data_IF_686255136498
#
_entry.id   IF_686255136498
#
_cell.length_a   1.000
_cell.length_b   1.000
_cell.length_c   1.000
_cell.angle_alpha   90.00
_cell.angle_beta   90.00
_cell.angle_gamma   90.00
#
_symmetry.space_group_name_H-M   'P 1'
#
loop_
_entity.id
_entity.type
_entity.pdbx_description
1 polymer ?
#
# COMPACT_ATOMS: atom_id res chain seq x y z
N UNK A 1 -15.30 5.60 11.83
CA UNK A 1 -16.49 4.70 11.60
C UNK A 1 -16.44 6.16 10.63
N UNK A 2 -16.52 7.48 11.03
CA UNK A 2 -16.73 8.70 9.70
C UNK A 2 -15.86 8.92 9.00
N UNK A 3 -14.94 7.90 8.85
CA UNK A 3 -14.19 8.16 7.41
C UNK A 3 -14.92 7.21 5.92
N UNK A 4 -15.51 6.16 6.48
CA UNK A 4 -16.15 5.50 5.20
C UNK A 4 -17.53 6.07 4.61
N UNK A 5 -18.43 6.90 5.24
CA UNK A 5 -19.92 7.33 5.15
C UNK A 5 -19.40 8.42 3.48
N UNK A 6 -18.44 8.97 2.81
CA UNK A 6 -18.44 9.45 1.95
C UNK A 6 -17.71 8.49 0.39
N UNK A 7 -17.31 7.32 1.00
CA UNK A 7 -16.91 6.47 0.14
C UNK A 7 -18.27 5.12 -0.65
N UNK A 8 -18.99 4.91 0.44
CA UNK A 8 -20.04 4.19 0.00
C UNK A 8 -21.03 4.02 -0.97
N UNK A 9 -20.64 5.21 -1.71
CA UNK A 9 -22.15 5.05 -2.70
C UNK A 9 -21.31 4.80 -3.74
N UNK A 10 -19.72 5.27 -3.80
CA UNK A 10 -19.01 4.94 -5.24
C UNK A 10 -18.17 3.68 -5.04
N UNK A 11 -18.29 2.56 -3.68
CA UNK A 11 -17.20 1.69 -3.30
C UNK A 11 -18.10 0.86 -2.42
N UNK A 12 -19.05 0.05 -3.09
CA UNK A 12 -19.90 -0.57 -1.88
C UNK A 12 -18.88 -1.51 -1.00
N UNK A 13 -18.97 -1.30 0.12
CA UNK A 13 -18.07 -2.08 1.46
C UNK A 13 -19.17 -2.44 2.41
N UNK A 14 -18.07 -4.15 2.76
CA UNK A 14 -18.87 -4.77 3.24
C UNK A 14 -18.21 -4.87 4.68
N UNK A 15 -18.69 -4.13 5.65
CA UNK A 15 -17.77 -4.30 6.98
C UNK A 15 -17.66 -5.65 7.86
N UNK A 16 -16.70 -5.91 8.52
CA UNK A 16 -16.33 -7.31 9.09
C UNK A 16 -15.89 -6.60 10.01
N UNK A 17 -16.05 -7.29 11.91
CA UNK A 17 -15.23 -6.86 12.83
C UNK A 17 -15.36 -5.45 13.48
N UNK A 18 -16.48 -4.76 12.80
CA UNK A 18 -17.20 -3.23 13.19
C UNK A 18 -17.77 -3.21 13.97
N UNK A 19 -18.39 -4.22 15.45
CA UNK A 19 -18.62 -4.24 16.71
C UNK A 19 -18.33 -2.98 17.59
N UNK A 20 -18.94 -2.40 18.25
CA UNK A 20 -18.22 -1.75 19.66
C UNK A 20 -17.91 -2.23 20.33
N UNK A 21 -16.91 -3.25 20.92
CA UNK A 21 -16.50 -4.04 21.87
C UNK A 21 -15.05 -3.43 21.79
N UNK A 22 -14.54 -2.79 23.19
CA UNK A 22 -13.17 -1.84 22.99
C UNK A 22 -12.43 -3.21 23.84
N UNK A 23 -12.56 -4.29 24.66
CA UNK A 23 -12.07 -5.54 24.51
C UNK A 23 -11.41 -6.89 23.42
N UNK A 24 -12.27 -6.29 22.15
CA UNK A 24 -12.04 -6.77 20.89
C UNK A 24 -11.08 -6.34 20.20
N UNK A 25 -10.65 -4.86 20.31
CA UNK A 25 -9.95 -4.15 19.61
C UNK A 25 -8.23 -5.48 19.24
N UNK A 26 -8.54 -5.41 17.98
CA UNK A 26 -7.03 -6.04 17.73
C UNK A 26 -7.47 -7.76 17.94
N UNK A 27 -8.38 -8.29 18.31
CA UNK A 27 -8.84 -9.59 18.82
C UNK A 27 -8.58 -10.74 17.71
N UNK A 28 -7.74 -11.08 17.14
CA UNK A 28 -7.88 -12.01 16.36
C UNK A 28 -8.24 -11.19 14.65
N UNK A 29 -8.23 -9.71 14.53
CA UNK A 29 -8.39 -9.33 13.44
C UNK A 29 -7.48 -8.05 13.54
N UNK A 30 -7.61 -7.36 12.32
CA UNK A 30 -6.63 -6.08 12.13
C UNK A 30 -5.15 -6.42 11.49
N UNK A 31 -4.31 -5.20 11.00
CA UNK A 31 -3.39 -5.36 9.91
C UNK A 31 -2.03 -6.15 10.77
N UNK A 32 -1.91 -5.88 12.21
CA UNK A 32 -1.01 -6.28 13.41
C UNK A 32 -1.46 -8.18 12.66
N UNK A 33 -2.65 -8.39 13.10
CA UNK A 33 -3.02 -10.57 13.25
C UNK A 33 -2.69 -10.92 11.71
N UNK A 34 -3.09 -9.94 10.55
CA UNK A 34 -2.73 -11.07 9.56
C UNK A 34 -1.31 -10.89 9.18
N UNK A 35 0.02 -9.77 9.39
CA UNK A 35 0.94 -9.48 9.39
C UNK A 35 1.73 -10.79 10.35
N UNK A 36 1.74 -10.83 11.67
CA UNK A 36 1.92 -11.68 12.26
C UNK A 36 1.64 -13.25 12.46
N UNK A 37 0.51 -13.22 12.79
CA UNK A 37 -0.27 -14.91 12.45
C UNK A 37 -0.31 -15.43 11.10
N UNK A 38 -0.28 -14.35 10.01
CA UNK A 38 -0.44 -15.29 8.67
C UNK A 38 -1.79 -15.57 8.18
N UNK A 39 -2.90 -15.37 9.10
CA UNK A 39 -4.29 -15.96 8.94
C UNK A 39 -5.35 -14.75 8.93
N UNK A 40 -6.34 -15.54 8.18
CA UNK A 40 -7.40 -14.99 8.24
C UNK A 40 -8.08 -14.26 9.10
N UNK A 41 -9.05 -12.88 9.33
CA UNK A 41 -9.29 -12.75 10.58
C UNK A 41 -10.25 -12.96 10.70
N UNK A 42 -11.36 -12.73 12.12
CA UNK A 42 -12.31 -13.14 12.73
C UNK A 42 -13.12 -12.43 11.52
N UNK A 43 -14.57 -13.65 10.99
CA UNK A 43 -15.66 -12.81 9.95
C UNK A 43 -15.29 -13.64 9.24
N UNK A 44 -13.82 -13.39 8.23
CA UNK A 44 -13.43 -13.92 7.35
C UNK A 44 -14.10 -15.53 6.87
N UNK A 45 -14.87 -15.88 5.93
CA UNK A 45 -14.60 -17.45 5.26
C UNK A 45 -14.27 -17.39 3.89
N UNK A 46 -14.21 -18.60 3.06
CA UNK A 46 -13.75 -18.48 1.51
C UNK A 46 -15.28 -18.25 1.06
N UNK A 47 -16.18 -18.84 1.34
CA UNK A 47 -17.82 -19.34 0.81
C UNK A 47 -18.43 -17.99 0.86
N UNK A 48 -17.72 -17.05 1.59
CA UNK A 48 -18.93 -15.67 1.98
C UNK A 48 -18.05 -14.45 1.01
N UNK A 49 -16.20 -14.62 1.39
CA UNK A 49 -15.04 -13.60 0.27
C UNK A 49 -14.57 -14.16 -0.47
N UNK A 50 -14.39 -15.32 -0.59
CA UNK A 50 -13.44 -15.33 -2.05
C UNK A 50 -13.56 -14.91 -3.76
N UNK A 51 -13.08 -14.35 -3.95
CA UNK A 51 -12.79 -12.96 -5.09
C UNK A 51 -13.20 -11.83 -5.11
N UNK A 52 -13.45 -11.49 -3.64
CA UNK A 52 -13.24 -9.99 -3.17
C UNK A 52 -12.26 -9.88 -2.53
N UNK A 53 -12.06 -8.47 -2.87
CA UNK A 53 -10.40 -7.29 -1.91
C UNK A 53 -11.01 -7.16 -1.02
N UNK A 54 -10.01 -7.66 -0.15
CA UNK A 54 -9.89 -7.15 1.38
C UNK A 54 -9.17 -6.42 2.25
N UNK A 55 -9.32 -5.75 2.82
CA UNK A 55 -8.31 -5.00 3.45
C UNK A 55 -8.65 -5.03 5.32
N UNK A 56 -7.61 -4.81 5.84
CA UNK A 56 -7.44 -4.94 7.51
C UNK A 56 -6.93 -3.84 7.88
N UNK A 57 -7.23 -3.18 8.94
CA UNK A 57 -6.40 -1.72 9.43
C UNK A 57 -6.30 -2.12 10.81
N UNK A 58 -5.30 -1.76 11.28
CA UNK A 58 -4.74 -1.62 12.89
C UNK A 58 -5.30 -0.86 13.72
N UNK A 59 -5.36 -0.45 14.52
CA UNK A 59 -6.26 0.22 15.61
C UNK A 59 -5.99 2.28 15.64
N UNK A 60 -5.11 2.53 14.84
CA UNK A 60 -4.94 3.92 14.54
C UNK A 60 -4.89 4.31 13.27
N UNK A 61 -4.88 3.33 12.24
CA UNK A 61 -5.06 3.08 10.67
C UNK A 61 -3.91 3.50 10.22
N UNK A 62 -2.87 3.20 10.77
CA UNK A 62 -0.97 3.63 9.85
C UNK A 62 -0.80 2.47 9.42
N UNK A 63 -1.34 1.23 9.56
CA UNK A 63 -1.11 -0.08 8.89
C UNK A 63 -2.30 -0.64 8.02
N UNK A 64 -2.11 -1.02 6.99
CA UNK A 64 -3.17 -1.70 6.05
C UNK A 64 -2.47 -2.95 5.55
N UNK A 65 -3.46 -4.49 5.56
CA UNK A 65 -3.10 -5.15 5.34
C UNK A 65 -4.27 -6.08 4.37
N UNK A 66 -3.72 -5.99 3.14
CA UNK A 66 -4.71 -6.29 1.77
C UNK A 66 -4.61 -7.97 1.64
N UNK A 67 -5.83 -8.45 1.32
CA UNK A 67 -6.11 -10.01 1.43
C UNK A 67 -6.90 -10.24 0.65
N UNK A 68 -7.12 -11.78 -0.11
CA UNK A 68 -8.23 -12.16 -0.73
C UNK A 68 -8.20 -13.99 -0.54
N UNK A 69 -9.25 -14.78 -1.08
CA UNK A 69 -9.03 -15.65 -1.44
C UNK A 69 -8.83 -15.89 -2.83
N UNK A 70 -8.23 -17.29 -3.06
CA UNK A 70 -8.04 -17.53 -4.43
C UNK A 70 -9.38 -18.63 -4.71
N UNK A 71 -8.61 -18.73 -6.20
CA UNK A 71 -9.57 -19.65 -6.93
C UNK A 71 -9.85 -20.77 -6.29
N UNK A 72 -9.18 -21.21 -4.93
CA UNK A 72 -9.35 -22.61 -4.51
C UNK A 72 -9.72 -22.52 -2.64
N UNK A 73 -10.36 -21.10 -2.36
CA UNK A 73 -10.62 -21.12 -1.20
C UNK A 73 -9.09 -20.56 -0.51
N UNK A 74 -7.90 -20.30 -0.97
CA UNK A 74 -7.09 -20.24 -0.13
C UNK A 74 -6.74 -18.69 0.17
N UNK A 75 -6.31 -18.65 1.82
CA UNK A 75 -6.19 -16.94 2.33
C UNK A 75 -5.02 -16.65 1.72
N UNK A 76 -4.83 -15.71 0.99
CA UNK A 76 -3.17 -14.61 0.36
C UNK A 76 -3.79 -13.70 1.09
N UNK A 77 -2.45 -13.32 1.06
CA UNK A 77 -2.01 -11.47 1.48
C UNK A 77 -1.57 -11.12 0.44
N UNK A 78 -1.65 -9.87 0.26
CA UNK A 78 -0.81 -8.96 -0.01
C UNK A 78 0.13 -8.05 0.94
N UNK A 79 1.06 -8.37 1.10
CA UNK A 79 1.85 -7.25 2.35
C UNK A 79 2.32 -6.32 2.03
N UNK A 80 3.06 -5.09 3.00
CA UNK A 80 3.56 -3.89 2.50
C UNK A 80 4.42 -4.09 1.60
N UNK A 81 5.24 -5.04 1.25
CA UNK A 81 5.96 -5.21 0.08
C UNK A 81 5.78 -5.12 -1.01
N UNK A 82 4.54 -6.07 -1.28
CA UNK A 82 3.63 -6.23 -2.48
C UNK A 82 2.86 -5.10 -2.81
N UNK A 83 2.51 -4.63 -1.88
CA UNK A 83 1.35 -3.32 -1.91
C UNK A 83 2.11 -2.26 -2.50
N UNK A 84 3.46 -1.85 -1.80
CA UNK A 84 4.22 -0.42 -2.68
C UNK A 84 4.95 -0.79 -3.99
N UNK A 85 5.17 -2.24 -4.21
CA UNK A 85 5.38 -2.48 -5.62
C UNK A 85 4.45 -2.12 -6.70
N UNK A 86 3.08 -2.48 -6.47
CA UNK A 86 1.93 -2.51 -7.27
C UNK A 86 1.78 -0.76 -7.38
N UNK A 87 1.92 -0.20 -6.16
CA UNK A 87 1.81 1.21 -6.39
C UNK A 87 2.85 1.89 -7.50
N UNK A 88 4.13 1.61 -7.04
CA UNK A 88 4.82 2.17 -8.43
C UNK A 88 5.61 1.37 -9.44
N UNK A 89 4.78 0.60 -9.70
CA UNK A 89 4.16 0.14 -10.80
C UNK A 89 2.96 0.81 -11.44
N UNK A 90 2.04 1.05 -10.70
CA UNK A 90 1.09 1.62 -11.23
C UNK A 90 1.75 3.47 -11.60
N UNK A 91 2.52 3.93 -10.58
CA UNK A 91 2.91 5.27 -11.05
C UNK A 91 3.78 4.99 -12.11
N UNK A 92 4.57 4.45 -12.49
CA UNK A 92 5.27 4.21 -13.50
C UNK A 92 4.60 3.73 -14.69
N UNK A 93 3.67 2.97 -15.04
CA UNK A 93 2.50 2.87 -15.80
C UNK A 93 2.10 4.55 -16.50
N UNK A 94 1.34 5.28 -15.25
CA UNK A 94 0.92 6.50 -15.82
C UNK A 94 2.03 7.35 -16.16
N UNK A 95 3.47 7.77 -15.59
CA UNK A 95 4.48 8.60 -15.91
C UNK A 95 4.49 7.72 -17.72
N UNK A 96 4.98 6.88 -17.88
CA UNK A 96 4.80 6.22 -19.33
C UNK A 96 3.46 6.50 -20.15
N UNK A 97 2.69 6.47 -19.69
CA UNK A 97 1.59 6.87 -20.49
C UNK A 97 1.06 7.91 -20.36
N UNK A 98 1.60 9.02 -19.78
CA UNK A 98 1.67 10.52 -20.42
C UNK A 98 2.93 10.91 -20.59
N UNK A 99 3.95 10.29 -20.96
CA UNK A 99 5.32 10.54 -21.42
C UNK A 99 6.02 11.95 -20.85
N UNK A 100 6.10 11.37 -19.75
CA UNK A 100 6.88 11.84 -18.84
C UNK A 100 7.83 11.35 -17.87
N UNK A 101 8.10 9.86 -18.21
CA UNK A 101 8.43 9.16 -17.64
C UNK A 101 9.61 9.77 -16.98
N UNK A 102 10.88 10.40 -18.28
CA UNK A 102 12.42 11.05 -18.31
C UNK A 102 12.30 12.18 -17.50
N UNK A 103 11.24 13.12 -16.96
CA UNK A 103 10.90 14.18 -16.44
C UNK A 103 10.86 14.24 -15.01
N UNK A 104 10.83 13.19 -14.32
CA UNK A 104 10.50 12.78 -12.77
C UNK A 104 11.56 11.50 -12.29
N UNK A 105 11.86 11.69 -11.40
CA UNK A 105 12.57 10.63 -10.76
C UNK A 105 11.71 10.04 -9.86
N UNK A 106 11.53 8.47 -9.12
CA UNK A 106 10.73 7.76 -8.52
C UNK A 106 11.70 6.66 -7.75
N UNK A 107 11.17 6.59 -6.64
CA UNK A 107 11.93 5.49 -5.77
C UNK A 107 10.99 5.31 -5.11
N UNK A 108 11.14 3.43 -4.93
CA UNK A 108 11.08 2.82 -3.81
C UNK A 108 12.49 2.77 -2.50
N UNK A 109 11.84 3.04 -1.54
CA UNK A 109 12.56 2.85 -0.10
C UNK A 109 12.26 1.54 0.66
N UNK A 110 12.60 0.34 0.44
CA UNK A 110 12.22 -0.67 1.66
C UNK A 110 13.70 -0.74 2.78
N UNK A 111 13.07 -1.60 3.89
CA UNK A 111 13.44 -1.75 5.11
C UNK A 111 14.38 -3.23 4.93
N UNK A 112 14.91 -3.05 5.37
CA UNK A 112 16.47 -3.98 5.47
C UNK A 112 15.77 -5.41 5.55
N UNK A 113 14.22 -5.95 6.35
CA UNK A 113 13.87 -6.76 6.50
C UNK A 113 12.53 -7.02 5.40
N UNK A 114 12.55 -6.30 4.20
CA UNK A 114 11.68 -6.78 3.25
C UNK A 114 11.89 -7.78 2.58
N UNK A 115 10.91 -8.48 1.61
CA UNK A 115 11.10 -9.38 0.73
C UNK A 115 11.66 -9.31 -0.43
N UNK A 116 13.38 -10.27 0.19
CA UNK A 116 13.62 -10.28 -1.33
C UNK A 116 13.69 -10.89 -2.88
N UNK A 117 12.19 -11.22 -3.09
CA UNK A 117 11.89 -11.44 -4.05
C UNK A 117 10.88 -10.21 -4.18
N UNK A 118 10.53 -9.29 -3.66
CA UNK A 118 9.89 -8.13 -4.58
C UNK A 118 10.99 -7.10 -4.48
N UNK A 119 12.32 -7.27 -3.88
CA UNK A 119 13.26 -6.55 -4.60
C UNK A 119 13.74 -7.11 -6.14
N UNK A 120 13.95 -8.34 -6.03
CA UNK A 120 14.38 -8.68 -7.64
C UNK A 120 12.82 -8.07 -8.32
N UNK A 121 11.94 -8.42 -8.29
CA UNK A 121 10.81 -8.18 -9.19
C UNK A 121 10.67 -6.63 -9.01
N UNK A 122 11.23 -5.38 -8.64
CA UNK A 122 11.44 -4.28 -8.62
C UNK A 122 12.32 -3.82 -9.81
N UNK A 123 13.60 -4.80 -9.44
CA UNK A 123 14.68 -4.66 -10.69
C UNK A 123 14.35 -5.54 -11.69
N UNK A 124 13.65 -6.02 -11.54
CA UNK A 124 13.18 -6.75 -13.50
C UNK A 124 12.35 -5.86 -13.72
N UNK A 125 11.62 -5.36 -13.46
CA UNK A 125 10.68 -4.26 -13.87
C UNK A 125 11.02 -2.66 -13.82
N UNK A 126 12.91 -2.36 -13.73
CA UNK A 126 13.66 -1.26 -14.00
C UNK A 126 12.75 -0.17 -12.79
N UNK A 127 12.12 -0.69 -11.60
CA UNK A 127 12.11 0.10 -10.71
C UNK A 127 12.86 0.59 -9.92
N UNK A 128 13.47 1.69 -9.70
CA UNK A 128 14.46 1.78 -9.34
C UNK A 128 14.21 1.86 -7.24
N UNK A 129 15.06 1.23 -6.45
CA UNK A 129 14.97 0.64 -5.36
C UNK A 129 15.88 1.20 -4.79
N UNK A 130 15.48 0.91 -2.70
CA UNK A 130 16.74 1.19 -2.44
C UNK A 130 16.45 0.71 -0.80
N UNK A 131 17.28 -0.32 -0.38
CA UNK A 131 17.49 -0.82 1.38
C UNK A 131 18.05 0.45 2.01
N UNK A 132 16.98 0.34 3.26
CA UNK A 132 17.58 1.35 4.17
C UNK A 132 17.44 0.61 5.61
N UNK A 133 18.16 1.38 6.57
CA UNK A 133 17.43 0.69 7.86
C UNK A 133 16.16 0.37 8.36
N UNK A 134 15.25 -0.13 9.24
CA UNK A 134 14.42 -0.28 9.44
C UNK A 134 14.05 1.19 10.34
N UNK A 135 12.93 1.87 9.99
CA UNK A 135 12.76 2.68 10.93
C UNK A 135 12.44 4.13 9.53
N UNK A 136 11.33 4.76 9.76
CA UNK A 136 10.95 6.06 9.21
C UNK A 136 11.97 7.44 8.83
N UNK A 137 12.82 7.16 9.86
CA UNK A 137 13.51 8.16 10.16
C UNK A 137 15.13 8.14 9.47
N UNK A 138 14.99 6.45 8.47
CA UNK A 138 15.98 6.46 7.83
C UNK A 138 15.59 6.45 6.20
N UNK A 139 13.98 6.26 6.02
CA UNK A 139 13.80 5.80 4.86
C UNK A 139 13.57 7.20 4.10
N UNK A 140 12.70 8.16 5.31
CA UNK A 140 12.10 9.44 4.60
C UNK A 140 12.92 10.33 3.98
N UNK A 141 14.50 10.58 4.70
CA UNK A 141 15.42 11.41 3.86
C UNK A 141 15.83 10.87 2.59
N UNK A 142 15.61 9.43 2.28
CA UNK A 142 15.94 8.89 1.01
C UNK A 142 14.73 9.18 -0.30
N UNK A 143 13.19 9.20 0.36
CA UNK A 143 11.97 9.56 0.17
C UNK A 143 12.16 11.06 -0.70
N UNK A 144 12.33 11.61 -0.11
CA UNK A 144 12.56 13.57 -0.06
C UNK A 144 13.41 13.60 -1.21
N UNK A 145 14.22 13.25 -1.86
CA UNK A 145 15.04 13.74 -2.38
C UNK A 145 14.51 13.27 -4.00
N UNK A 146 13.67 12.76 -4.41
CA UNK A 146 13.41 12.15 -5.32
C UNK A 146 11.89 13.01 -5.77
N UNK A 147 11.30 13.04 -6.65
CA UNK A 147 10.06 13.87 -7.12
C UNK A 147 8.50 13.07 -7.09
N UNK A 148 9.09 11.75 -6.84
CA UNK A 148 8.03 11.13 -6.56
C UNK A 148 9.04 9.87 -5.59
N UNK A 149 8.50 9.61 -4.24
CA UNK A 149 8.91 8.79 -3.30
C UNK A 149 8.56 7.91 -2.91
N UNK A 150 8.49 6.38 -2.70
CA UNK A 150 7.56 5.87 -1.86
C UNK A 150 8.53 4.97 -0.85
N UNK A 151 7.95 4.63 0.51
CA UNK A 151 8.76 3.90 1.76
C UNK A 151 7.49 2.82 2.32
N UNK A 152 8.02 1.43 2.41
CA UNK A 152 7.18 0.75 3.23
C UNK A 152 8.01 0.24 4.20
N UNK A 153 7.11 -0.90 4.98
CA UNK A 153 7.35 -1.85 5.87
C UNK A 153 6.56 -3.50 5.61
N UNK A 154 6.50 -3.91 5.82
CA UNK A 154 6.26 -5.44 5.03
C UNK A 154 5.03 -5.54 5.96
N UNK A 155 4.58 -5.01 7.38
CA UNK A 155 3.36 -4.51 8.05
C UNK A 155 2.73 -4.08 7.22
N UNK A 156 2.08 -3.47 6.19
CA UNK A 156 1.27 -2.57 5.59
C UNK A 156 1.93 -1.31 6.48
N UNK A 157 2.79 -0.73 7.02
CA UNK A 157 3.16 0.98 6.86
C UNK A 157 3.90 1.51 5.96
N UNK A 158 3.76 2.36 5.30
CA UNK A 158 4.04 3.14 4.29
C UNK A 158 3.16 4.37 3.87
N UNK A 159 4.20 5.30 3.19
CA UNK A 159 3.95 6.69 2.74
C UNK A 159 4.39 6.82 1.12
N UNK A 160 3.73 7.39 0.46
CA UNK A 160 4.02 7.75 -0.86
C UNK A 160 4.25 9.58 -0.62
N UNK A 161 5.31 10.04 -0.91
CA UNK A 161 5.34 11.24 -1.19
C UNK A 161 5.86 11.77 -2.56
N UNK A 162 5.45 12.97 -2.71
CA UNK A 162 5.76 13.80 -4.07
C UNK A 162 6.23 15.20 -3.84
N UNK A 163 7.03 15.38 -4.99
CA UNK A 163 7.26 16.98 -5.28
C UNK A 163 5.86 18.01 -6.09
N UNK A 164 5.12 18.47 -5.80
CA UNK A 164 3.80 18.99 -6.14
C UNK A 164 4.09 19.73 -7.69
N UNK A 165 5.30 20.61 -7.37
CA UNK A 165 5.70 21.61 -8.56
C UNK A 165 6.54 20.72 -9.51
N UNK A 166 7.07 19.82 -9.44
CA UNK A 166 7.83 19.26 -9.99
C UNK A 166 7.15 18.59 -10.79
N UNK A 167 5.72 17.64 -9.96
CA UNK A 167 5.07 16.75 -11.04
C UNK A 167 3.91 17.80 -11.86
N UNK A 168 3.67 19.27 -11.32
CA UNK A 168 2.58 20.11 -12.05
C UNK A 168 3.62 20.35 -13.15
N UNK A 169 5.16 21.16 -13.02
CA UNK A 169 6.10 21.47 -14.33
C UNK A 169 5.91 20.32 -15.48
N UNK A 170 5.85 19.14 -14.88
CA UNK A 170 6.46 17.84 -15.64
C UNK A 170 5.22 17.57 -17.00
N UNK A 171 3.74 17.69 -16.20
CA UNK A 171 2.41 17.76 -16.58
C UNK A 171 2.01 18.96 -17.58
N UNK A 172 2.74 20.24 -17.45
CA UNK A 172 2.80 21.17 -18.11
C UNK A 172 1.01 21.82 -17.72
N UNK A 173 1.02 22.99 -18.43
CA UNK A 173 0.03 24.33 -17.86
C UNK A 173 -1.44 23.65 -17.55
N UNK A 174 -1.50 22.97 -18.30
CA UNK A 174 -3.05 21.77 -18.55
C UNK A 174 -3.05 21.15 -18.32
N UNK A 175 -2.69 20.67 -16.94
CA UNK A 175 -2.58 19.42 -16.26
C UNK A 175 -2.23 19.34 -15.16
N UNK A 176 -2.34 20.83 -14.54
CA UNK A 176 -1.85 20.88 -13.05
C UNK A 176 -3.21 20.30 -12.10
N UNK A 177 -2.37 19.13 -11.09
CA UNK A 177 -3.49 18.59 -9.94
C UNK A 177 -3.47 19.63 -8.94
N UNK A 178 -3.35 21.01 -9.13
CA UNK A 178 -4.09 21.96 -8.05
C UNK A 178 -5.41 22.03 -8.63
N UNK A 179 -6.10 21.73 -7.49
CA UNK A 179 -7.27 21.99 -7.09
C UNK A 179 -7.57 21.20 -5.67
#
# INVERSE_FOLDING_TARGET
>A
MMAIDGFSERLPLILINCEEAPDNLNYKCGAEHIHKDQSAPTGWSPDQHAGKKCVSFDGDADRQMYYYGDEQGNFKIIDGDKQFALIMMYIQGLLKELGIEDKLSHILVQTAYCNSRVTQFLNANNIHNQLVKTGVKYAHPVVVQYDIGANNEPNGHGTVAYKIDEVNKALGDNNSLAA
#
